data_IF_647062506906
#
_entry.id   IF_647062506906
#
_cell.length_a   1.000
_cell.length_b   1.000
_cell.length_c   1.000
_cell.angle_alpha   90.00
_cell.angle_beta   90.00
_cell.angle_gamma   90.00
#
_symmetry.space_group_name_H-M   'P 1'
#
loop_
_entity.id
_entity.type
_entity.pdbx_description
1 polymer ?
#
# COMPACT_ATOMS: atom_id res chain seq x y z
N UNK A 1 -10.31 -30.15 8.95
CA UNK A 1 -10.54 -28.95 9.73
C UNK A 1 -11.36 -27.71 9.59
N UNK A 2 -11.14 -26.82 8.61
CA UNK A 2 -11.87 -25.47 8.47
C UNK A 2 -13.57 -25.94 8.31
N UNK A 3 -13.85 -27.02 7.22
CA UNK A 3 -14.79 -27.11 6.65
C UNK A 3 -15.49 -28.04 8.03
N UNK A 4 -15.24 -28.44 8.80
CA UNK A 4 -15.64 -29.04 9.61
C UNK A 4 -16.14 -28.05 11.10
N UNK A 5 -16.11 -26.81 10.76
CA UNK A 5 -16.65 -25.69 11.19
C UNK A 5 -15.79 -25.08 12.22
N UNK A 6 -14.37 -25.52 12.35
CA UNK A 6 -13.32 -25.13 12.84
C UNK A 6 -12.61 -23.42 12.70
N UNK A 7 -13.48 -22.23 13.24
CA UNK A 7 -12.54 -20.94 13.33
C UNK A 7 -11.47 -20.71 13.40
N UNK A 8 -10.81 -21.05 14.34
CA UNK A 8 -9.65 -20.52 14.95
C UNK A 8 -8.39 -21.61 14.43
N UNK A 9 -8.17 -22.52 13.68
CA UNK A 9 -7.70 -22.42 12.33
C UNK A 9 -6.52 -22.16 11.98
N UNK A 10 -5.69 -21.54 12.02
CA UNK A 10 -4.72 -20.63 11.25
C UNK A 10 -3.37 -21.58 10.61
N UNK A 11 -2.74 -21.17 9.83
CA UNK A 11 -1.58 -21.70 9.18
C UNK A 11 -0.38 -21.23 10.60
N UNK A 12 0.58 -22.73 10.15
CA UNK A 12 1.84 -22.60 11.68
C UNK A 12 2.77 -22.13 10.40
N UNK A 13 3.34 -21.21 10.75
CA UNK A 13 4.63 -20.30 9.92
C UNK A 13 5.88 -20.70 10.69
N UNK A 14 6.43 -21.86 11.90
CA UNK A 14 7.34 -22.12 12.91
C UNK A 14 7.34 -23.00 12.38
N UNK A 15 6.06 -23.90 11.59
CA UNK A 15 6.32 -25.35 11.08
C UNK A 15 7.14 -25.78 10.25
N UNK A 16 8.03 -26.95 10.39
CA UNK A 16 9.34 -27.17 9.01
C UNK A 16 8.30 -27.63 7.99
N UNK A 17 7.14 -28.60 7.61
CA UNK A 17 6.23 -28.68 7.41
C UNK A 17 4.70 -27.64 7.24
N UNK A 18 4.29 -27.88 6.09
CA UNK A 18 2.84 -27.33 6.10
C UNK A 18 1.92 -27.95 6.85
N UNK A 19 1.36 -27.13 7.80
CA UNK A 19 1.12 -27.29 9.25
C UNK A 19 -0.13 -26.33 9.34
N UNK A 20 -1.04 -26.58 10.15
CA UNK A 20 -1.77 -25.68 10.95
C UNK A 20 -2.14 -25.82 12.53
N UNK A 21 -2.72 -24.82 12.96
CA UNK A 21 -2.46 -24.47 14.92
C UNK A 21 -3.83 -23.91 15.20
N UNK A 22 -4.17 -23.76 16.05
CA UNK A 22 -5.04 -23.21 16.89
C UNK A 22 -4.57 -21.66 17.03
N UNK A 23 -5.50 -20.97 16.65
CA UNK A 23 -4.77 -19.41 16.91
C UNK A 23 -5.06 -18.37 17.96
N UNK A 24 -6.14 -19.15 18.45
CA UNK A 24 -7.13 -18.64 20.08
C UNK A 24 -5.72 -18.98 20.94
N UNK A 25 -5.49 -20.10 20.70
CA UNK A 25 -4.88 -21.14 21.58
C UNK A 25 -3.37 -20.30 21.79
N UNK A 26 -2.45 -19.95 20.45
CA UNK A 26 -0.88 -19.82 20.14
C UNK A 26 -1.50 -18.24 20.60
N UNK A 27 -2.45 -17.41 20.71
CA UNK A 27 -2.31 -16.20 21.08
C UNK A 27 -2.23 -14.97 20.37
N UNK A 28 -2.37 -15.48 18.56
CA UNK A 28 -2.00 -14.66 17.21
C UNK A 28 -3.51 -14.46 17.26
N UNK A 29 -3.38 -12.72 17.65
CA UNK A 29 -5.27 -12.76 17.34
C UNK A 29 -4.77 -11.35 16.68
N UNK A 30 -5.83 -10.39 15.62
CA UNK A 30 -5.70 -9.30 15.14
C UNK A 30 -7.20 -8.35 15.60
N UNK A 31 -7.32 -7.04 15.54
CA UNK A 31 -8.24 -6.07 15.92
C UNK A 31 -8.95 -6.65 14.81
N UNK A 32 -10.42 -6.73 15.72
CA UNK A 32 -11.52 -6.93 14.31
C UNK A 32 -11.95 -5.80 13.65
N UNK A 33 -11.87 -4.33 13.97
CA UNK A 33 -12.22 -3.12 13.44
C UNK A 33 -10.91 -2.78 12.75
N UNK A 34 -10.02 -2.87 12.70
CA UNK A 34 -8.60 -3.11 11.59
C UNK A 34 -9.34 -3.76 10.07
N UNK A 35 -9.25 -5.34 10.74
CA UNK A 35 -9.52 -5.89 9.57
C UNK A 35 -10.99 -5.50 9.12
N UNK A 36 -12.17 -5.09 9.83
CA UNK A 36 -13.60 -5.01 9.19
C UNK A 36 -13.63 -3.64 8.13
N UNK A 37 -12.76 -2.65 8.57
CA UNK A 37 -12.35 -1.27 7.79
C UNK A 37 -11.10 -1.81 6.23
N UNK A 38 -10.22 -2.48 6.80
CA UNK A 38 -9.29 -2.92 5.47
C UNK A 38 -10.24 -3.47 4.94
N UNK A 39 -10.57 -4.02 4.82
CA UNK A 39 -11.56 -4.67 4.02
C UNK A 39 -12.38 -4.00 3.21
N UNK A 40 -13.66 -3.56 3.78
CA UNK A 40 -14.28 -2.60 3.54
C UNK A 40 -13.81 -1.48 2.31
N UNK A 41 -12.64 -0.76 2.74
CA UNK A 41 -12.01 0.24 2.20
C UNK A 41 -10.93 -0.10 0.69
N UNK A 42 -10.46 -1.38 0.76
CA UNK A 42 -9.58 -2.23 -0.26
C UNK A 42 -10.97 -2.88 -1.31
N UNK A 43 -11.83 -2.39 -0.95
CA UNK A 43 -13.33 -3.59 -1.81
C UNK A 43 -13.58 -2.00 -2.55
N UNK A 44 -13.54 -1.15 -1.77
CA UNK A 44 -14.41 0.35 -2.02
C UNK A 44 -12.97 1.13 -3.28
N UNK A 45 -11.66 0.95 -2.84
CA UNK A 45 -10.80 1.22 -4.19
C UNK A 45 -10.66 0.44 -5.25
N UNK A 46 -10.63 -0.92 -4.90
CA UNK A 46 -10.74 -2.00 -6.20
C UNK A 46 -12.14 -1.62 -6.92
N UNK A 47 -13.38 -1.36 -6.28
CA UNK A 47 -14.31 -0.73 -7.65
C UNK A 47 -14.41 0.48 -7.82
N UNK A 48 -13.51 1.30 -7.35
CA UNK A 48 -13.56 2.96 -7.72
C UNK A 48 -12.41 2.79 -9.05
N UNK A 49 -11.95 1.97 -9.24
CA UNK A 49 -10.84 1.87 -10.16
C UNK A 49 -11.25 0.85 -11.10
N UNK A 50 -12.04 -0.17 -10.64
CA UNK A 50 -12.76 -1.32 -12.00
C UNK A 50 -14.05 0.03 -12.57
N UNK A 51 -14.67 1.22 -12.12
CA UNK A 51 -15.16 1.71 -12.75
C UNK A 51 -14.56 2.68 -13.97
N UNK A 52 -13.80 2.73 -13.69
CA UNK A 52 -12.57 4.07 -14.63
C UNK A 52 -12.77 3.50 -16.17
N UNK A 53 -13.43 3.90 -17.15
CA UNK A 53 -13.70 3.32 -18.43
C UNK A 53 -12.36 3.97 -19.25
N UNK A 54 -12.28 5.42 -18.98
CA UNK A 54 -11.14 6.73 -20.41
C UNK A 54 -10.88 7.54 -19.02
N UNK A 55 -9.46 7.53 -19.46
CA UNK A 55 -8.81 8.65 -18.34
C UNK A 55 -8.30 9.85 -19.39
N UNK A 56 -9.12 10.78 -18.83
CA UNK A 56 -8.47 12.27 -20.12
C UNK A 56 -7.45 13.20 -18.64
N UNK A 57 -6.10 12.70 -19.26
CA UNK A 57 -5.36 13.29 -18.27
C UNK A 57 -4.72 15.25 -18.88
N UNK A 58 -4.72 16.05 -18.05
CA UNK A 58 -4.47 17.26 -18.35
C UNK A 58 -2.82 17.05 -18.80
N UNK A 59 -1.78 17.73 -19.58
CA UNK A 59 -0.47 17.55 -19.61
C UNK A 59 0.18 17.79 -18.36
N UNK A 60 1.40 16.80 -17.92
CA UNK A 60 1.57 17.68 -16.64
C UNK A 60 2.46 18.68 -17.15
N UNK A 61 2.29 19.65 -15.74
CA UNK A 61 2.60 21.08 -15.80
C UNK A 61 4.01 20.99 -15.69
N UNK A 62 4.23 21.22 -16.56
CA UNK A 62 5.73 21.44 -17.58
C UNK A 62 5.82 22.95 -17.62
N UNK A 63 6.29 23.41 -16.23
CA UNK A 63 6.21 24.82 -15.90
C UNK A 63 7.80 24.77 -16.75
N UNK A 64 8.12 26.74 -17.18
CA UNK A 64 8.73 27.04 -18.00
C UNK A 64 10.78 26.19 -17.04
N UNK A 65 11.09 25.61 -17.96
CA UNK A 65 12.15 24.75 -18.07
C UNK A 65 13.48 25.69 -16.86
N UNK A 66 13.71 25.34 -15.65
CA UNK A 66 14.73 26.28 -14.89
C UNK A 66 15.85 26.60 -15.44
N UNK A 67 16.11 28.07 -15.66
CA UNK A 67 17.19 29.21 -16.43
C UNK A 67 18.55 27.85 -16.11
N UNK A 68 18.60 27.07 -17.47
CA UNK A 68 20.30 27.25 -17.45
C UNK A 68 21.00 28.39 -18.02
N UNK A 69 21.48 28.40 -16.84
CA UNK A 69 23.19 30.01 -16.39
C UNK A 69 22.40 31.40 -16.32
N UNK A 70 23.05 31.56 -15.24
CA UNK A 70 23.81 32.60 -14.82
C UNK A 70 24.90 32.03 -13.82
N UNK A 71 25.85 30.97 -13.20
CA UNK A 71 26.44 30.88 -12.40
C UNK A 71 27.30 32.05 -12.77
N UNK A 72 28.15 32.51 -11.64
CA UNK A 72 28.91 33.68 -11.43
C UNK A 72 28.26 35.07 -11.26
N UNK A 73 27.59 35.17 -10.29
CA UNK A 73 27.56 36.84 -9.77
C UNK A 73 28.98 37.15 -8.93
N UNK A 74 29.82 36.28 -8.42
CA UNK A 74 30.98 36.74 -7.69
C UNK A 74 31.99 36.98 -8.52
N UNK A 75 32.26 37.61 -9.93
CA UNK A 75 33.75 37.97 -10.24
C UNK A 75 33.13 39.22 -9.73
N UNK A 76 34.56 39.80 -8.79
CA UNK A 76 34.96 40.62 -8.00
C UNK A 76 35.60 41.08 -9.50
N UNK A 77 35.17 42.61 -10.19
CA UNK A 77 36.23 43.73 -11.20
C UNK A 77 37.16 44.16 -10.14
N UNK A 78 38.01 43.54 -10.19
CA UNK A 78 39.43 44.29 -9.50
C UNK A 78 39.77 45.08 -11.19
N UNK A 79 39.84 45.99 -11.12
CA UNK A 79 40.78 47.03 -12.05
C UNK A 79 40.40 48.53 -11.54
#
# INVERSE_FOLDING_TARGET
>A
VHQEGNKNVGLDIEAEVPAVKDMLEAGVLDTYLGKYWAIKLATNAAVTVLRVDQIIMAKPAGGPKPPSGKKDWDEDQND
#
